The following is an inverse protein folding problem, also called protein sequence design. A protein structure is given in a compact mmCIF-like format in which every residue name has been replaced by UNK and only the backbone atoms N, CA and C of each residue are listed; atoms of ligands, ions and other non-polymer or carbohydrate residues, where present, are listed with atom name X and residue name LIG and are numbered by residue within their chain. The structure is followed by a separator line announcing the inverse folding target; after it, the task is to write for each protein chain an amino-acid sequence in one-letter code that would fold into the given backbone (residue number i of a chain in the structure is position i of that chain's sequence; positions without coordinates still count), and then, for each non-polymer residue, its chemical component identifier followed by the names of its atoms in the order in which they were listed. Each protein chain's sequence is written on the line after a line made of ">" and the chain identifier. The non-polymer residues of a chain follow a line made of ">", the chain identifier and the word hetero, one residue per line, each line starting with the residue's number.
data_IF_151047855231
#
_entry.id   IF_151047855231
#
_cell.length_a   1.000
_cell.length_b   1.000
_cell.length_c   1.000
_cell.angle_alpha   90.00
_cell.angle_beta   90.00
_cell.angle_gamma   90.00
#
_symmetry.space_group_name_H-M   'P 1'
#
loop_
_entity.id
_entity.type
_entity.pdbx_description
1 polymer ?
#
# COMPACT_ATOMS: atom_id res chain seq x y z
N UNK A 1 11.43 7.21 1.11
CA UNK A 1 12.09 7.05 2.31
C UNK A 1 12.78 5.65 1.99
N UNK A 2 11.81 4.16 1.89
CA UNK A 2 12.20 3.07 1.47
C UNK A 2 12.91 2.96 0.90
N UNK A 3 13.14 2.97 -0.14
CA UNK A 3 13.70 3.41 -1.32
C UNK A 3 15.44 3.28 -1.26
N UNK A 4 15.74 5.08 -0.70
CA UNK A 4 16.69 5.73 -0.55
C UNK A 4 17.51 4.59 1.18
N UNK A 5 16.51 4.18 2.02
CA UNK A 5 17.12 3.69 3.00
C UNK A 5 17.79 2.20 2.47
N UNK A 6 16.54 1.64 1.48
CA UNK A 6 17.45 0.23 0.98
C UNK A 6 18.92 0.81 0.45
N UNK A 7 18.84 1.56 -0.47
CA UNK A 7 20.68 1.68 -1.29
C UNK A 7 21.79 2.47 -0.03
N UNK A 8 20.91 2.93 1.20
CA UNK A 8 21.96 3.40 2.09
C UNK A 8 22.24 1.77 2.92
N UNK A 9 21.47 1.10 2.87
CA UNK A 9 21.32 -0.49 3.96
C UNK A 9 20.83 -1.08 3.01
N UNK A 10 22.03 -1.79 2.01
CA UNK A 10 21.68 -2.84 1.40
C UNK A 10 20.78 -4.36 2.22
N UNK A 11 21.97 -4.46 2.81
CA UNK A 11 21.65 -5.74 3.92
C UNK A 11 20.19 -5.64 4.70
N UNK A 12 19.73 -4.37 4.82
CA UNK A 12 18.45 -4.34 5.79
C UNK A 12 16.93 -5.00 5.10
N UNK A 13 16.36 -5.11 5.79
CA UNK A 13 14.90 -5.15 4.96
C UNK A 13 14.22 -3.49 5.69
N UNK A 14 13.91 -3.10 4.23
CA UNK A 14 13.33 -1.99 4.23
C UNK A 14 11.57 -1.60 3.93
N UNK A 15 10.91 -1.15 5.00
CA UNK A 15 9.40 -1.96 4.52
C UNK A 15 8.78 -0.44 4.76
N UNK A 16 8.22 0.01 3.47
CA UNK A 16 7.28 1.30 3.32
C UNK A 16 5.86 0.70 3.43
N UNK A 17 4.81 1.11 4.78
CA UNK A 17 3.74 0.95 4.73
C UNK A 17 2.44 2.62 4.65
N UNK A 18 1.98 2.51 3.37
CA UNK A 18 0.90 3.30 2.95
C UNK A 18 -0.38 2.72 2.42
N UNK A 19 -0.99 4.16 2.59
CA UNK A 19 -2.79 3.80 2.21
C UNK A 19 -2.59 4.46 0.83
N UNK A 20 -4.04 4.54 0.32
CA UNK A 20 -4.63 4.56 -1.03
C UNK A 20 -3.71 6.03 -1.56
N UNK A 21 -4.17 6.86 -0.77
CA UNK A 21 -3.33 8.38 -1.57
C UNK A 21 -1.45 8.15 -2.02
N UNK A 22 -1.44 7.61 -0.94
CA UNK A 22 0.30 7.31 -0.62
C UNK A 22 1.06 6.74 -2.00
N UNK A 23 0.27 5.20 -1.97
CA UNK A 23 0.33 4.07 -3.36
C UNK A 23 0.20 4.97 -4.50
N UNK A 24 -0.54 5.75 -4.75
CA UNK A 24 -0.46 6.78 -6.19
C UNK A 24 0.93 7.04 -6.24
N UNK A 25 1.15 8.31 -5.49
CA UNK A 25 2.34 8.70 -5.59
C UNK A 25 3.44 8.31 -6.00
N UNK A 26 3.48 7.04 -5.37
CA UNK A 26 4.79 6.11 -5.44
C UNK A 26 5.06 5.02 -6.61
N UNK A 27 3.84 4.86 -7.35
CA UNK A 27 4.02 3.61 -8.42
C UNK A 27 4.50 4.08 -9.46
N UNK A 28 4.94 5.42 -10.02
CA UNK A 28 6.12 5.21 -11.20
C UNK A 28 7.90 5.39 -10.32
N UNK A 29 7.86 4.70 -9.22
CA UNK A 29 8.60 4.07 -8.74
C UNK A 29 9.15 2.51 -8.81
N UNK A 30 7.86 1.86 -9.65
CA UNK A 30 7.78 0.90 -9.44
C UNK A 30 8.63 -0.16 -10.49
N UNK A 31 8.64 0.59 -11.20
CA UNK A 31 9.93 0.20 -12.22
C UNK A 31 11.14 0.23 -12.49
N UNK A 32 11.30 1.42 -11.82
CA UNK A 32 13.07 1.64 -11.56
C UNK A 32 13.28 0.64 -10.13
N UNK A 33 12.67 0.53 -9.26
CA UNK A 33 12.43 -0.76 -8.47
C UNK A 33 12.98 -1.95 -9.10
N UNK A 34 12.00 -2.91 -9.88
CA UNK A 34 12.76 -3.97 -10.62
C UNK A 34 13.78 -3.66 -11.38
N UNK A 35 13.97 -2.24 -12.25
CA UNK A 35 14.93 -2.49 -12.82
C UNK A 35 16.34 -2.81 -12.87
N UNK A 36 16.53 -1.95 -11.09
CA UNK A 36 17.49 -1.83 -10.21
C UNK A 36 17.75 -2.93 -9.19
N UNK A 37 16.97 -3.85 -8.99
CA UNK A 37 16.89 -4.67 -8.05
C UNK A 37 16.59 -4.58 -7.10
N UNK A 38 16.01 -2.96 -6.78
CA UNK A 38 16.09 -2.75 -5.05
C UNK A 38 14.46 -3.64 -4.24
N UNK A 39 15.19 -4.38 -3.49
CA UNK A 39 14.02 -5.04 -2.57
C UNK A 39 13.79 -4.33 -1.40
N UNK A 40 12.66 -3.85 -1.96
CA UNK A 40 11.92 -3.38 -0.47
C UNK A 40 10.26 -3.93 -0.29
N UNK A 41 9.58 -4.06 0.74
CA UNK A 41 8.45 -4.58 0.94
C UNK A 41 7.59 -2.96 0.87
N UNK A 42 6.37 -3.03 0.33
CA UNK A 42 5.20 -1.85 0.41
C UNK A 42 4.24 -2.31 0.16
N UNK A 43 3.60 -1.84 2.10
CA UNK A 43 2.69 -2.54 2.44
C UNK A 43 1.56 -1.98 2.12
N UNK A 44 0.49 -1.88 1.44
CA UNK A 44 -0.62 -0.93 1.08
C UNK A 44 -1.78 -1.40 1.92
N UNK A 45 -2.30 -0.87 2.76
CA UNK A 45 -3.25 -0.46 3.19
C UNK A 45 -4.50 -0.05 2.20
N UNK A 46 -5.29 -0.94 1.88
CA UNK A 46 -6.11 -0.91 0.70
C UNK A 46 -7.47 -0.74 1.60
N UNK A 47 -7.99 0.28 1.77
CA UNK A 47 -9.58 0.85 2.02
C UNK A 47 -10.59 1.64 1.37
N UNK A 48 -10.25 1.13 0.21
CA UNK A 48 -10.78 1.72 -0.92
C UNK A 48 -11.32 3.22 -1.40
N UNK A 49 -10.30 3.85 -0.87
CA UNK A 49 -10.02 5.70 -1.01
C UNK A 49 -9.66 6.22 -0.14
N UNK A 50 -9.79 7.51 -0.12
CA UNK A 50 -9.26 8.56 1.09
C UNK A 50 -10.46 8.92 1.71
N UNK A 51 -10.31 7.61 2.75
CA UNK A 51 -11.39 7.23 4.15
C UNK A 51 -10.73 8.35 5.07
N UNK A 52 -10.12 8.49 5.54
CA UNK A 52 -9.92 9.55 6.40
C UNK A 52 -10.76 11.19 6.37
N UNK A 53 -11.36 11.32 5.00
CA UNK A 53 -11.95 12.78 4.50
C UNK A 53 -13.37 12.27 4.60
N UNK A 54 -14.01 12.62 5.50
CA UNK A 54 -15.38 12.85 5.93
C UNK A 54 -16.39 13.72 5.18
N UNK A 55 -17.48 13.71 5.09
CA UNK A 55 -18.51 15.20 4.80
C UNK A 55 -17.87 16.18 5.53
N UNK A 56 -17.91 17.28 4.83
CA UNK A 56 -17.06 18.69 5.24
C UNK A 56 -15.87 19.07 5.72
N UNK A 57 -15.14 17.78 5.39
CA UNK A 57 -13.59 17.95 5.38
C UNK A 57 -12.85 18.67 4.40
N UNK A 58 -13.46 19.05 3.65
CA UNK A 58 -13.29 20.28 2.52
C UNK A 58 -13.99 21.30 2.33
N UNK A 59 -14.46 21.72 3.26
CA UNK A 59 -15.58 22.81 3.57
C UNK A 59 -16.87 22.41 3.17
N UNK A 60 -17.89 23.26 3.87
CA UNK A 60 -19.21 23.41 2.97
C UNK A 60 -19.52 23.06 1.36
N UNK A 61 -20.14 22.02 1.35
CA UNK A 61 -20.60 21.82 -0.09
C UNK A 61 -19.96 21.05 -0.94
N UNK A 62 -18.84 20.42 -0.18
CA UNK A 62 -17.82 19.72 -0.50
C UNK A 62 -17.75 18.30 0.39
N UNK A 63 -18.64 17.28 -1.14
CA UNK A 63 -18.89 15.32 -0.82
C UNK A 63 -17.81 15.45 -1.56
N UNK A 64 -17.02 14.44 -0.63
CA UNK A 64 -15.59 13.70 -1.19
C UNK A 64 -16.18 12.48 -1.97
N UNK A 65 -17.55 12.08 -1.92
CA UNK A 65 -18.23 10.64 -2.40
C UNK A 65 -18.41 11.42 -3.94
N UNK A 66 -19.04 12.57 -3.74
CA UNK A 66 -19.28 13.53 -5.23
C UNK A 66 -17.78 13.41 -6.12
N UNK A 67 -17.21 13.59 -5.60
CA UNK A 67 -15.50 13.72 -5.99
C UNK A 67 -14.69 13.21 -6.19
N UNK A 68 -15.62 11.65 -5.56
CA UNK A 68 -14.82 10.13 -5.92
C UNK A 68 -13.50 10.19 -5.49
N UNK A 69 -13.46 10.89 -4.08
CA UNK A 69 -11.89 11.10 -3.21
C UNK A 69 -12.20 9.94 -2.45
N UNK A 70 -13.00 9.40 -1.79
CA UNK A 70 -13.53 8.53 -0.82
C UNK A 70 -13.42 6.98 -1.78
N UNK A 71 -13.74 7.01 -2.91
CA UNK A 71 -13.68 5.79 -3.55
C UNK A 71 -13.12 6.19 -4.91
N UNK A 72 -12.13 5.61 -4.76
CA UNK A 72 -11.07 5.21 -5.93
C UNK A 72 -11.31 3.70 -6.96
N UNK A 73 -11.42 3.74 -8.51
CA UNK A 73 -11.72 2.77 -9.10
C UNK A 73 -10.69 1.22 -8.48
N UNK A 74 -11.47 0.41 -9.31
CA UNK A 74 -11.39 -0.56 -8.06
C UNK A 74 -10.41 -1.13 -9.08
N UNK A 75 -8.80 -0.62 -8.87
CA UNK A 75 -7.51 -0.87 -9.05
C UNK A 75 -6.80 -1.68 -8.65
N UNK A 76 -6.55 -3.06 -8.61
CA UNK A 76 -5.87 -4.07 -8.08
C UNK A 76 -4.39 -3.54 -8.06
N UNK A 77 -3.86 -2.91 -7.06
CA UNK A 77 -2.17 -2.37 -7.07
C UNK A 77 -1.39 -3.40 -6.92
N UNK A 78 -1.39 -4.71 -6.42
CA UNK A 78 -1.00 -5.77 -6.51
C UNK A 78 -0.47 -6.01 -7.79
N UNK A 79 -1.57 -6.36 -8.82
CA UNK A 79 -1.44 -6.89 -10.00
C UNK A 79 -0.23 -5.77 -10.87
N UNK A 80 -0.43 -4.54 -10.74
CA UNK A 80 0.34 -3.63 -11.51
C UNK A 80 1.52 -3.73 -11.11
N UNK A 81 1.81 -3.83 -9.38
CA UNK A 81 3.06 -4.15 -8.98
C UNK A 81 3.71 -5.43 -9.61
N UNK A 82 3.04 -6.67 -10.00
CA UNK A 82 3.23 -7.50 -10.73
C UNK A 82 3.65 -7.61 -11.88
N UNK A 83 2.76 -6.58 -13.10
CA UNK A 83 2.92 -6.35 -14.31
C UNK A 83 4.58 -5.53 -14.88
N UNK A 84 4.97 -4.69 -13.61
CA UNK A 84 6.29 -4.58 -13.44
C UNK A 84 7.72 -5.10 -13.72
N UNK A 85 7.14 -6.58 -12.84
CA UNK A 85 7.87 -7.70 -12.02
C UNK A 85 8.33 -7.81 -10.56
N UNK A 86 7.50 -6.90 -10.11
CA UNK A 86 7.74 -7.34 -8.52
C UNK A 86 6.87 -8.05 -7.86
N UNK A 87 7.14 -8.79 -6.96
CA UNK A 87 6.26 -9.98 -6.45
C UNK A 87 5.06 -9.11 -5.72
N UNK A 88 3.95 -9.50 -5.89
CA UNK A 88 2.59 -8.59 -5.66
C UNK A 88 1.80 -9.44 -5.63
N UNK A 89 0.94 -9.93 -4.21
CA UNK A 89 -0.15 -10.14 -3.54
C UNK A 89 -0.78 -9.30 -3.08
N UNK A 90 -2.61 -9.67 -2.81
CA UNK A 90 -3.73 -8.88 -2.42
C UNK A 90 -4.09 -10.20 -1.39
N UNK A 91 -4.30 -9.72 -0.03
CA UNK A 91 -5.19 -10.74 1.24
C UNK A 91 -6.38 -9.75 2.12
N UNK A 92 -7.10 -10.37 1.62
CA UNK A 92 -8.80 -10.07 2.30
C UNK A 92 -8.99 -10.84 3.70
N UNK A 93 -7.54 -12.09 3.57
CA UNK A 93 -8.09 -12.64 5.16
C UNK A 93 -7.14 -12.59 5.96
N UNK A 94 -7.19 -12.24 7.50
CA UNK A 94 -6.73 -11.68 8.42
C UNK A 94 -5.65 -13.56 8.64
N UNK A 95 -6.04 -14.41 8.10
CA UNK A 95 -4.97 -15.65 8.53
C UNK A 95 -3.41 -15.59 7.62
N UNK A 96 -3.88 -15.02 6.54
CA UNK A 96 -3.10 -14.83 4.70
C UNK A 96 -2.03 -13.81 5.55
N UNK A 97 -2.44 -12.97 6.49
CA UNK A 97 -1.64 -12.01 6.97
C UNK A 97 0.16 -12.57 6.86
N UNK A 98 0.39 -13.01 7.81
CA UNK A 98 2.01 -13.49 7.78
C UNK A 98 2.50 -14.36 6.99
N UNK A 99 1.84 -15.36 6.16
CA UNK A 99 2.07 -15.90 5.23
C UNK A 99 2.25 -15.22 4.00
N UNK A 100 1.91 -14.16 3.89
CA UNK A 100 1.98 -12.98 2.58
C UNK A 100 3.22 -12.21 3.05
N UNK A 101 3.51 -11.38 4.69
CA UNK A 101 4.78 -10.74 4.46
C UNK A 101 6.01 -12.27 4.66
N UNK A 102 5.48 -13.04 4.96
CA UNK A 102 6.93 -13.92 4.58
C UNK A 102 7.56 -14.46 3.24
N UNK A 103 6.14 -14.58 2.09
CA UNK A 103 6.69 -14.65 1.11
C UNK A 103 7.08 -13.10 0.32
N UNK A 104 7.18 -11.89 0.77
CA UNK A 104 7.58 -10.38 0.61
C UNK A 104 9.01 -10.58 1.55
N UNK A 105 9.49 -10.92 2.18
CA UNK A 105 10.36 -11.05 2.51
C UNK A 105 11.33 -12.11 1.55
N UNK A 106 11.05 -13.15 1.37
CA UNK A 106 11.60 -14.23 1.00
C UNK A 106 11.46 -13.10 -0.84
N UNK A 107 11.54 -12.86 -1.50
CA UNK A 107 11.30 -11.89 -2.71
C UNK A 107 12.27 -11.33 -2.65
N UNK A 108 11.90 -10.23 -1.31
CA UNK A 108 13.22 -9.09 -1.22
C UNK A 108 14.69 -9.61 -1.13
N UNK A 109 14.96 -11.14 -0.12
CA UNK A 109 16.07 -12.00 0.21
C UNK A 109 16.73 -12.02 -1.40
N UNK A 110 15.78 -12.17 -2.01
CA UNK A 110 16.43 -12.48 -3.94
C UNK A 110 16.79 -11.22 -4.79
N UNK A 111 16.32 -9.51 -4.00
CA UNK A 111 16.61 -9.06 -4.49
C UNK A 111 15.28 -8.24 -5.70
N UNK A 112 14.65 -9.04 -4.93
CA UNK A 112 13.13 -8.88 -5.88
C UNK A 112 12.12 -7.39 -4.83
N UNK A 113 11.86 -6.50 -5.53
CA UNK A 113 10.62 -5.99 -4.71
C UNK A 113 9.39 -6.60 -4.58
N UNK A 114 8.91 -6.34 -3.66
CA UNK A 114 7.34 -6.85 -3.05
C UNK A 114 6.76 -5.85 -2.64
N UNK A 115 4.83 -6.67 -3.04
CA UNK A 115 4.19 -5.27 -2.81
C UNK A 115 2.92 -6.20 -2.13
N UNK A 116 2.43 -5.94 -0.99
CA UNK A 116 1.12 -7.00 -0.44
C UNK A 116 0.22 -5.81 -0.10
N UNK A 117 -0.69 -6.26 -1.02
CA UNK A 117 -2.21 -5.10 -0.58
C UNK A 117 -2.79 -5.69 0.18
N UNK A 118 -3.41 -5.38 1.31
CA UNK A 118 -4.50 -5.76 2.30
C UNK A 118 -5.62 -5.07 2.18
N UNK A 119 -6.60 -5.72 1.51
CA UNK A 119 -7.91 -5.49 1.70
C UNK A 119 -9.04 -5.45 2.68
N UNK A 120 -8.97 -4.01 3.49
CA UNK A 120 -10.03 -3.37 4.63
C UNK A 120 -11.06 -2.93 4.44
N UNK A 121 -11.44 -2.96 5.88
CA UNK A 121 -13.25 -2.35 5.41
C UNK A 121 -12.63 -1.02 5.46
N UNK A 122 -13.97 -0.15 4.27
CA UNK A 122 -13.81 1.43 3.83
C UNK A 122 -13.91 2.14 5.18
N UNK A 123 -15.02 1.74 6.33
CA UNK A 123 -15.74 2.31 7.61
C UNK A 123 -14.38 1.49 8.81
N UNK A 124 -13.53 1.82 8.87
CA UNK A 124 -12.53 0.82 9.68
C UNK A 124 -13.80 0.93 11.23
N UNK A 125 -13.84 0.12 12.07
CA UNK A 125 -14.18 0.35 13.36
C UNK A 125 -13.24 0.31 14.29
N UNK A 126 -12.61 1.58 14.88
CA UNK A 126 -11.96 1.75 15.45
C UNK A 126 -12.30 1.47 16.79
N UNK A 127 -11.99 0.40 17.56
CA UNK A 127 -12.32 0.00 19.02
C UNK A 127 -11.44 0.40 19.52
N UNK A 128 -12.19 1.83 20.68
CA UNK A 128 -11.29 2.30 21.85
C UNK A 128 -11.41 3.96 21.26
N UNK A 129 -11.00 4.44 20.15
CA UNK A 129 -10.96 6.05 19.81
C UNK A 129 -12.31 6.69 19.70
N UNK A 130 -12.75 6.57 20.91
CA UNK A 130 -14.15 7.11 21.11
C UNK A 130 -13.53 8.07 21.75
N UNK A 131 -13.42 9.62 21.58
CA UNK A 131 -12.86 10.97 22.17
C UNK A 131 -12.82 10.58 23.60
N UNK A 132 -11.97 10.37 24.79
CA UNK A 132 -12.16 11.22 26.26
C UNK A 132 -11.74 12.55 26.40
#
# INVERSE_FOLDING_TARGET
>A
GAIAAKLAYPDRQCVNITGDAGVCYMMGNFEACARYGIGITTLHINNGGYSGYGPGAWGPGHDPYTWKVSDHASACMSAMARAVGWHGEDVSEPSQVIPALKRALDANAQGRPAFVEFICSHNPVHGGWVGR
#
